data_IF_040742745425
#
_entry.id   IF_040742745425
#
_cell.length_a   1.000
_cell.length_b   1.000
_cell.length_c   1.000
_cell.angle_alpha   90.00
_cell.angle_beta   90.00
_cell.angle_gamma   90.00
#
_symmetry.space_group_name_H-M   'P 1'
#
loop_
_entity.id
_entity.type
_entity.pdbx_description
1 polymer ?
#
# COMPACT_ATOMS: atom_id res chain seq x y z
N UNK A 1 -9.54 7.14 -26.20
CA UNK A 1 -11.29 7.14 -25.26
C UNK A 1 -11.14 7.10 -23.74
N UNK A 2 -11.11 8.60 -23.48
CA UNK A 2 -10.75 8.82 -21.96
C UNK A 2 -12.07 8.27 -21.06
N UNK A 3 -11.87 6.88 -20.52
CA UNK A 3 -12.56 6.36 -19.62
C UNK A 3 -13.05 7.09 -18.52
N UNK A 4 -14.04 8.04 -17.91
CA UNK A 4 -14.62 8.58 -17.31
C UNK A 4 -15.01 7.74 -16.04
N UNK A 5 -14.01 6.72 -15.66
CA UNK A 5 -14.27 6.11 -14.13
C UNK A 5 -13.79 6.58 -12.89
N UNK A 6 -14.33 6.75 -12.32
CA UNK A 6 -14.38 7.43 -10.82
C UNK A 6 -12.33 6.95 -10.29
N UNK A 7 -11.49 7.68 -9.74
CA UNK A 7 -10.63 7.12 -9.66
C UNK A 7 -11.02 6.75 -8.66
N UNK A 8 -9.70 5.18 -8.10
CA UNK A 8 -9.66 4.79 -6.51
C UNK A 8 -9.42 5.40 -5.62
N UNK A 9 -8.42 6.45 -5.67
CA UNK A 9 -7.85 7.51 -4.99
C UNK A 9 -7.82 8.69 -5.41
N UNK A 10 -8.33 9.77 -4.47
CA UNK A 10 -8.33 11.05 -4.88
C UNK A 10 -8.11 12.19 -3.67
N UNK A 11 -7.08 12.96 -3.87
CA UNK A 11 -6.95 13.84 -3.26
C UNK A 11 -6.93 15.42 -3.68
N UNK A 12 -7.33 16.15 -3.10
CA UNK A 12 -7.50 17.70 -3.49
C UNK A 12 -7.43 18.66 -2.36
N UNK A 13 -6.36 19.25 -2.69
CA UNK A 13 -6.06 20.17 -2.18
C UNK A 13 -5.69 19.80 -0.56
N UNK A 14 -5.23 18.46 -0.09
CA UNK A 14 -5.20 18.05 1.02
C UNK A 14 -3.97 18.15 2.16
N UNK A 15 -3.90 19.05 3.00
CA UNK A 15 -3.07 19.47 3.64
C UNK A 15 -3.25 18.56 5.14
N UNK A 16 -1.83 18.13 5.86
CA UNK A 16 -2.14 17.50 7.13
C UNK A 16 -1.18 17.96 7.85
N UNK A 17 -1.68 18.48 9.49
CA UNK A 17 -0.44 19.39 10.32
C UNK A 17 -0.67 17.82 11.69
N UNK A 18 0.33 18.16 12.36
CA UNK A 18 0.30 17.92 13.68
C UNK A 18 0.88 18.57 14.75
N UNK A 19 0.27 19.58 15.23
CA UNK A 19 0.79 20.43 16.10
C UNK A 19 0.55 21.93 15.25
N UNK A 20 1.62 22.21 15.47
CA UNK A 20 2.39 23.26 14.29
C UNK A 20 3.18 23.04 13.65
N UNK A 21 3.59 21.50 13.27
CA UNK A 21 4.46 20.89 11.88
C UNK A 21 3.32 20.45 11.14
N UNK A 22 3.23 21.33 10.04
CA UNK A 22 2.70 21.10 8.88
C UNK A 22 3.94 19.27 8.51
N UNK A 23 3.26 18.45 7.75
CA UNK A 23 3.45 17.51 7.19
C UNK A 23 3.07 17.49 5.58
N UNK A 24 1.94 17.06 5.53
CA UNK A 24 1.83 17.69 3.74
C UNK A 24 0.84 18.88 3.50
N UNK A 25 1.38 19.38 2.20
CA UNK A 25 1.01 20.80 1.95
C UNK A 25 0.32 20.91 0.65
N UNK A 26 -1.15 21.02 0.39
CA UNK A 26 -1.92 20.91 -0.55
C UNK A 26 -1.81 20.02 -1.37
N UNK A 27 -1.61 18.58 -0.92
CA UNK A 27 -1.53 17.51 -2.04
C UNK A 27 -2.75 17.21 -2.86
N UNK A 28 -2.42 17.30 -4.71
CA UNK A 28 -3.46 17.22 -5.12
C UNK A 28 -2.95 15.98 -6.12
N UNK A 29 -3.76 14.59 -6.41
CA UNK A 29 -3.40 13.65 -6.94
C UNK A 29 -4.62 12.45 -7.23
N UNK A 30 -4.47 11.74 -8.22
CA UNK A 30 -5.55 10.93 -8.49
C UNK A 30 -4.76 9.30 -9.03
N UNK A 31 -5.54 8.10 -8.10
CA UNK A 31 -4.68 6.76 -8.56
C UNK A 31 -5.76 6.11 -9.30
N UNK A 32 -6.09 5.91 -10.59
CA UNK A 32 -7.04 4.85 -11.43
C UNK A 32 -7.50 3.45 -10.52
N UNK A 33 -8.11 2.87 -11.31
CA UNK A 33 -8.63 1.92 -10.62
C UNK A 33 -7.53 0.73 -11.64
N UNK A 34 -7.01 -0.15 -10.60
CA UNK A 34 -6.22 -1.09 -11.35
C UNK A 34 -4.77 0.03 -11.14
N UNK A 35 -4.35 0.46 -11.14
CA UNK A 35 -2.90 1.53 -11.23
C UNK A 35 -2.33 1.08 -10.28
N UNK A 36 -0.80 0.90 -10.47
CA UNK A 36 0.01 0.61 -9.46
C UNK A 36 0.86 1.85 -9.25
N UNK A 37 0.25 2.43 -8.32
CA UNK A 37 0.65 4.50 -8.12
C UNK A 37 2.00 4.62 -6.70
N UNK A 38 3.33 4.41 -7.32
CA UNK A 38 3.88 4.46 -6.00
C UNK A 38 4.41 5.60 -5.62
N UNK A 39 4.82 6.09 -4.16
CA UNK A 39 5.12 7.39 -3.59
C UNK A 39 6.53 7.04 -3.35
N UNK A 40 7.63 7.64 -4.15
CA UNK A 40 9.19 8.10 -3.84
C UNK A 40 9.30 9.34 -2.83
N UNK A 41 10.68 9.08 -2.41
CA UNK A 41 11.16 10.39 -1.48
C UNK A 41 12.15 10.25 -0.41
N UNK A 42 12.75 10.95 0.08
CA UNK A 42 13.43 11.08 1.19
C UNK A 42 12.84 10.44 2.68
N UNK A 43 13.35 9.96 3.88
CA UNK A 43 12.62 9.75 4.71
C UNK A 43 11.79 10.62 5.34
N UNK A 44 10.55 11.02 6.06
CA UNK A 44 10.14 11.94 7.16
C UNK A 44 9.39 13.03 5.78
N UNK A 45 8.93 12.49 4.53
CA UNK A 45 8.42 13.59 4.04
C UNK A 45 7.06 13.61 3.97
N UNK A 46 6.32 12.57 4.77
CA UNK A 46 4.85 12.67 4.74
C UNK A 46 4.89 11.01 4.17
N UNK A 47 5.50 10.72 2.97
CA UNK A 47 4.43 9.58 2.30
C UNK A 47 3.70 8.63 3.19
N UNK A 48 4.24 7.74 3.97
CA UNK A 48 3.23 6.76 5.00
C UNK A 48 1.89 8.19 5.54
N UNK A 49 2.29 9.13 5.67
CA UNK A 49 1.02 9.78 6.34
C UNK A 49 0.10 9.94 5.16
N UNK A 50 0.79 10.39 4.06
CA UNK A 50 -0.39 10.29 2.58
C UNK A 50 -0.85 9.08 2.29
N UNK A 51 -0.50 7.79 2.82
CA UNK A 51 -0.95 6.70 2.55
C UNK A 51 -1.62 6.47 3.60
N UNK A 52 -2.02 6.83 4.95
CA UNK A 52 -2.99 6.70 6.84
C UNK A 52 -4.20 7.80 5.81
N UNK A 53 -3.92 8.93 5.24
CA UNK A 53 -4.65 9.52 4.38
C UNK A 53 -5.71 8.97 3.63
N UNK A 54 -5.30 8.29 2.81
CA UNK A 54 -5.68 7.71 1.36
C UNK A 54 -6.42 6.25 2.04
N UNK A 55 -5.93 5.41 3.03
CA UNK A 55 -7.26 4.30 3.54
C UNK A 55 -7.50 4.89 4.42
N UNK A 56 -7.87 6.05 4.85
CA UNK A 56 -8.87 6.38 6.20
C UNK A 56 -8.55 6.44 7.26
N UNK A 57 -7.37 5.81 7.49
CA UNK A 57 -6.51 6.01 8.99
C UNK A 57 -6.25 7.03 9.67
N UNK A 58 -6.11 7.87 9.00
CA UNK A 58 -6.04 9.60 9.43
C UNK A 58 -7.27 10.40 8.54
N UNK A 59 -7.34 11.77 9.13
CA UNK A 59 -8.41 12.72 8.17
C UNK A 59 -7.54 13.85 7.90
N UNK A 60 -7.16 14.56 7.18
CA UNK A 60 -6.78 15.61 6.87
C UNK A 60 -7.31 16.82 7.42
N UNK A 61 -6.12 17.55 7.44
CA UNK A 61 -6.20 19.18 8.45
C UNK A 61 -7.74 19.74 7.85
N UNK A 62 -7.06 19.99 6.41
CA UNK A 62 -8.12 20.16 5.13
C UNK A 62 -7.84 19.86 3.85
N UNK A 63 -8.32 20.14 3.04
CA UNK A 63 -8.67 19.50 1.73
C UNK A 63 -9.55 17.88 2.03
N UNK A 64 -10.11 17.29 0.76
CA UNK A 64 -10.75 16.25 0.57
C UNK A 64 -9.65 15.27 -0.19
N UNK A 65 -10.06 14.19 0.60
CA UNK A 65 -9.77 13.06 0.67
C UNK A 65 -11.21 12.03 0.17
N UNK A 66 -10.51 11.20 -1.36
CA UNK A 66 -11.65 10.42 -1.71
C UNK A 66 -11.38 9.07 -2.09
N UNK A 67 -11.70 7.89 -1.40
CA UNK A 67 -11.61 6.72 -1.67
C UNK A 67 -12.94 6.40 -2.66
N UNK A 68 -12.55 5.23 -3.47
CA UNK A 68 -13.21 4.60 -4.13
C UNK A 68 -14.59 5.54 -4.48
N UNK A 69 -14.72 6.54 -5.09
CA UNK A 69 -15.36 7.77 -4.76
C UNK A 69 -16.07 8.50 -3.45
N UNK A 70 -15.83 8.13 -2.48
CA UNK A 70 -16.58 8.87 -1.31
C UNK A 70 -15.42 9.09 -0.39
N UNK A 71 -16.08 10.41 -0.40
CA UNK A 71 -15.64 10.95 0.46
C UNK A 71 -15.63 10.71 1.96
N UNK A 72 -13.65 10.87 2.44
CA UNK A 72 -13.81 9.99 3.94
C UNK A 72 -14.21 10.66 4.64
N UNK A 73 -14.38 12.36 4.96
CA UNK A 73 -14.07 12.64 5.74
C UNK A 73 -15.89 13.29 6.05
N UNK A 74 -16.54 12.88 4.99
CA UNK A 74 -18.03 13.12 5.13
C UNK A 74 -18.99 11.51 5.66
N UNK A 75 -17.66 10.39 5.51
CA UNK A 75 -18.58 9.36 5.88
C UNK A 75 -18.90 9.32 7.42
N UNK A 76 -20.07 8.45 8.02
CA UNK A 76 -20.47 7.64 9.12
C UNK A 76 -19.17 7.24 9.37
N UNK A 77 -19.24 6.92 10.93
CA UNK A 77 -17.87 5.76 11.15
C UNK A 77 -18.43 3.84 10.68
N UNK A 78 -19.75 3.93 10.22
CA UNK A 78 -20.50 2.60 10.10
C UNK A 78 -19.82 2.58 8.36
N UNK A 79 -20.38 3.76 7.96
CA UNK A 79 -20.02 3.39 6.35
C UNK A 79 -18.40 3.06 6.08
N UNK A 80 -17.61 4.31 6.68
CA UNK A 80 -15.94 3.93 6.71
C UNK A 80 -15.85 2.56 7.06
N UNK A 81 -16.36 2.02 8.07
CA UNK A 81 -15.96 0.33 8.11
C UNK A 81 -16.49 -0.52 7.26
N UNK A 82 -17.75 -0.03 6.72
CA UNK A 82 -17.54 -0.65 4.99
C UNK A 82 -16.93 -0.73 4.31
N UNK A 83 -16.43 0.72 4.04
CA UNK A 83 -15.81 1.06 2.64
C UNK A 83 -14.24 0.36 2.93
N UNK A 84 -13.58 0.14 4.31
CA UNK A 84 -12.45 -0.55 4.48
C UNK A 84 -12.62 -2.00 4.70
N UNK A 85 -13.64 -2.82 4.27
CA UNK A 85 -13.41 -4.20 3.71
C UNK A 85 -13.21 -4.46 2.08
N UNK A 86 -13.14 -2.94 1.59
CA UNK A 86 -12.81 -3.41 0.18
C UNK A 86 -11.62 -3.00 -0.18
N UNK A 87 -10.98 -2.30 1.27
CA UNK A 87 -9.35 -2.30 1.06
C UNK A 87 -8.49 -2.85 1.91
N UNK A 88 -7.20 -3.23 1.38
CA UNK A 88 -6.22 -4.20 2.25
C UNK A 88 -5.13 -3.23 2.76
N UNK A 89 -4.57 -3.39 3.69
CA UNK A 89 -3.27 -2.62 4.01
C UNK A 89 -2.17 -3.49 4.41
N UNK A 90 -1.06 -3.38 3.91
CA UNK A 90 0.31 -3.80 4.23
C UNK A 90 1.17 -2.86 5.18
N UNK A 91 1.07 -3.15 6.54
CA UNK A 91 1.99 -2.25 7.26
C UNK A 91 3.79 -2.22 7.42
N UNK A 92 4.57 -1.35 7.60
CA UNK A 92 5.67 -1.83 7.16
C UNK A 92 6.07 -2.88 8.05
N UNK A 93 5.92 -2.84 9.34
CA UNK A 93 6.19 -4.55 10.47
C UNK A 93 5.40 -5.64 10.00
N UNK A 94 4.67 -5.78 8.79
CA UNK A 94 3.60 -6.74 8.68
C UNK A 94 2.32 -7.05 9.68
N UNK A 95 2.71 -6.26 11.12
CA UNK A 95 1.42 -6.30 12.21
C UNK A 95 1.14 -7.28 12.57
N UNK A 96 1.74 -8.82 12.51
CA UNK A 96 1.14 -9.99 12.40
C UNK A 96 1.10 -10.31 14.31
N UNK A 97 -0.34 -10.68 14.50
CA UNK A 97 -0.66 -10.90 16.37
C UNK A 97 0.21 -12.25 16.30
N UNK A 98 1.47 -11.58 17.31
CA UNK A 98 2.44 -12.62 17.62
C UNK A 98 2.13 -13.75 18.14
N UNK A 99 1.06 -13.78 19.05
CA UNK A 99 0.13 -14.82 19.67
C UNK A 99 -0.63 -15.79 18.76
N UNK A 100 -0.88 -15.31 17.64
CA UNK A 100 -1.76 -15.94 16.30
C UNK A 100 -0.34 -17.06 15.34
N UNK A 101 -1.06 -17.88 14.89
CA UNK A 101 -0.55 -18.59 13.82
C UNK A 101 -0.71 -17.85 12.17
N UNK A 102 -0.11 -18.13 11.59
CA UNK A 102 0.15 -17.44 10.44
C UNK A 102 -1.45 -17.51 9.78
N UNK A 103 -1.94 -19.02 9.81
CA UNK A 103 -3.51 -19.07 9.24
C UNK A 103 -4.62 -18.41 9.94
N UNK A 104 -4.17 -17.84 11.60
CA UNK A 104 -5.43 -17.53 12.26
C UNK A 104 -4.93 -16.00 12.11
N UNK A 105 -3.83 -15.46 11.87
CA UNK A 105 -3.23 -13.73 11.41
C UNK A 105 -3.79 -13.69 9.91
N UNK A 106 -4.30 -14.54 8.80
CA UNK A 106 -4.61 -14.15 7.53
C UNK A 106 -5.73 -14.50 7.84
N UNK A 107 -6.78 -15.23 8.89
CA UNK A 107 -8.18 -14.93 9.15
C UNK A 107 -8.73 -14.08 9.40
N UNK A 108 -7.91 -12.87 10.02
CA UNK A 108 -8.52 -11.86 11.32
C UNK A 108 -9.20 -11.18 10.41
N UNK A 109 -9.25 -10.63 8.94
CA UNK A 109 -10.73 -10.07 8.19
C UNK A 109 -11.68 -10.74 7.66
N UNK A 110 -11.49 -11.58 7.37
CA UNK A 110 -12.86 -12.22 7.22
C UNK A 110 -13.48 -12.61 8.43
N UNK A 111 -12.95 -13.28 9.84
CA UNK A 111 -13.78 -13.37 10.99
C UNK A 111 -14.21 -11.96 11.30
N UNK A 112 -13.18 -10.98 11.62
CA UNK A 112 -14.20 -9.58 11.97
C UNK A 112 -15.49 -9.12 11.08
N UNK A 113 -15.33 -9.50 10.01
CA UNK A 113 -16.49 -8.72 9.12
C UNK A 113 -17.36 -9.57 8.62
N UNK A 114 -17.19 -11.03 8.66
CA UNK A 114 -18.10 -11.43 7.77
C UNK A 114 -18.61 -13.31 8.95
N UNK A 115 -20.27 -13.32 8.61
CA UNK A 115 -20.64 -15.07 8.75
C UNK A 115 -20.17 -15.79 8.07
N UNK A 116 -19.36 -15.76 7.67
CA UNK A 116 -18.71 -17.05 6.66
C UNK A 116 -18.48 -18.13 7.70
N UNK A 117 -18.52 -19.45 6.95
CA UNK A 117 -18.44 -20.81 8.00
C UNK A 117 -16.96 -20.94 7.98
N UNK A 118 -16.90 -21.62 9.42
CA UNK A 118 -14.83 -21.84 9.26
C UNK A 118 -14.43 -22.40 8.71
N UNK A 119 -15.22 -23.89 7.59
CA UNK A 119 -14.82 -23.96 6.43
C UNK A 119 -14.32 -23.16 5.42
N UNK A 120 -15.32 -22.72 5.01
CA UNK A 120 -15.26 -21.82 4.18
C UNK A 120 -13.68 -20.42 4.37
N UNK A 121 -13.83 -20.27 5.31
CA UNK A 121 -12.94 -19.32 5.90
C UNK A 121 -11.06 -20.12 6.04
N UNK A 122 -11.32 -21.54 5.96
CA UNK A 122 -9.85 -22.40 6.18
C UNK A 122 -9.67 -22.49 4.29
N UNK A 123 -10.74 -22.54 4.09
CA UNK A 123 -10.41 -22.60 2.30
C UNK A 123 -9.67 -21.81 1.67
N UNK A 124 -10.21 -20.19 2.12
CA UNK A 124 -9.59 -18.88 1.53
C UNK A 124 -8.76 -18.83 2.48
N UNK A 125 -8.78 -19.12 3.87
CA UNK A 125 -6.95 -19.13 3.81
C UNK A 125 -5.46 -19.59 3.60
N UNK A 126 -6.25 -20.96 3.28
CA UNK A 126 -5.07 -21.64 2.69
C UNK A 126 -4.98 -21.15 1.11
N UNK A 127 -5.94 -21.04 0.46
CA UNK A 127 -5.50 -20.13 -1.25
C UNK A 127 -4.93 -19.12 -0.86
N UNK A 128 -5.03 -18.09 0.07
CA UNK A 128 -4.51 -16.67 0.24
C UNK A 128 -2.62 -17.06 0.38
N UNK A 129 -2.47 -18.05 1.49
CA UNK A 129 -1.37 -18.50 2.08
C UNK A 129 -0.39 -19.51 0.37
N UNK A 130 -1.08 -20.40 0.00
CA UNK A 130 -0.46 -20.66 -1.00
C UNK A 130 0.00 -19.82 -2.15
N UNK A 131 -0.45 -18.88 -2.68
CA UNK A 131 -0.82 -17.62 -3.58
C UNK A 131 0.24 -16.96 -3.26
N UNK A 132 0.89 -16.35 -1.76
CA UNK A 132 2.17 -15.97 -1.05
C UNK A 132 3.32 -17.16 -1.10
N UNK A 133 2.90 -18.44 -1.14
CA UNK A 133 4.52 -18.93 -1.32
C UNK A 133 4.29 -19.68 0.12
N UNK A 134 3.00 -19.93 1.26
CA UNK A 134 3.18 -20.12 2.45
C UNK A 134 2.03 -21.46 2.30
N UNK A 135 2.03 -22.01 1.95
CA UNK A 135 1.10 -22.93 2.04
C UNK A 135 1.28 -24.20 3.19
N UNK A 136 2.24 -24.64 3.46
CA UNK A 136 3.01 -25.79 4.45
C UNK A 136 3.41 -24.31 5.55
N UNK A 137 3.02 -23.58 5.68
CA UNK A 137 3.38 -22.62 7.07
C UNK A 137 2.10 -22.40 7.72
N UNK A 138 1.29 -22.60 8.25
CA UNK A 138 -0.25 -21.88 8.20
C UNK A 138 -0.24 -22.28 10.20
N UNK A 139 0.46 -23.27 10.60
CA UNK A 139 0.27 -23.46 12.07
C UNK A 139 1.28 -22.53 12.66
N UNK A 140 2.42 -22.25 11.98
CA UNK A 140 3.68 -21.51 12.54
C UNK A 140 3.47 -20.31 12.91
N UNK A 141 4.09 -19.65 14.05
CA UNK A 141 3.67 -18.54 14.59
C UNK A 141 4.62 -17.55 13.96
N UNK A 142 4.30 -16.08 14.15
CA UNK A 142 4.87 -15.06 13.68
C UNK A 142 6.91 -15.16 14.19
N UNK A 143 7.17 -15.05 15.34
CA UNK A 143 8.20 -16.03 16.33
C UNK A 143 9.02 -16.93 15.39
N UNK A 144 8.72 -17.94 14.65
CA UNK A 144 9.24 -19.40 14.14
C UNK A 144 9.33 -18.73 12.41
N UNK A 145 9.25 -18.41 11.88
CA UNK A 145 9.24 -18.03 10.71
C UNK A 145 10.49 -16.35 10.15
N UNK A 146 10.92 -16.21 8.91
CA UNK A 146 11.75 -15.84 8.59
C UNK A 146 10.77 -14.52 8.35
N UNK A 147 11.75 -12.72 8.21
CA UNK A 147 11.41 -11.41 8.17
C UNK A 147 10.26 -11.56 7.34
N UNK A 148 10.86 -12.35 6.14
CA UNK A 148 10.22 -12.42 4.36
C UNK A 148 8.94 -13.22 4.87
N UNK A 149 8.85 -14.46 5.75
CA UNK A 149 7.50 -14.98 5.42
C UNK A 149 6.46 -14.44 6.33
N UNK A 150 7.22 -13.44 7.30
CA UNK A 150 6.31 -12.63 7.96
C UNK A 150 5.52 -11.41 6.95
N UNK A 151 6.52 -10.91 6.38
CA UNK A 151 5.77 -9.91 5.31
C UNK A 151 4.74 -10.63 3.85
N UNK A 152 4.92 -12.01 3.93
CA UNK A 152 4.27 -12.45 2.68
C UNK A 152 3.05 -12.82 3.59
N UNK A 153 3.04 -13.68 4.79
CA UNK A 153 1.69 -13.59 5.39
C UNK A 153 0.77 -12.28 5.32
N UNK A 154 1.67 -11.50 6.06
CA UNK A 154 0.75 -10.11 6.08
C UNK A 154 0.18 -9.61 4.94
N UNK A 155 0.80 -9.79 3.94
CA UNK A 155 0.27 -9.62 1.99
C UNK A 155 -1.03 -11.00 2.25
N UNK A 156 -0.72 -11.87 2.61
CA UNK A 156 -2.12 -12.53 2.11
C UNK A 156 -3.26 -11.96 2.74
N UNK A 157 -2.67 -11.51 4.37
CA UNK A 157 -3.79 -11.00 5.13
C UNK A 157 -4.62 -10.03 4.76
N UNK A 158 -3.70 -9.02 3.71
CA UNK A 158 -3.85 -7.84 3.00
C UNK A 158 -5.26 -8.13 1.89
N UNK A 159 -5.02 -9.48 1.37
CA UNK A 159 -5.69 -9.47 -0.26
C UNK A 159 -6.95 -10.31 0.25
N UNK A 160 -6.76 -11.21 1.65
CA UNK A 160 -7.84 -12.13 1.80
C UNK A 160 -9.67 -11.64 1.23
N UNK A 161 -9.71 -10.74 1.38
CA UNK A 161 -11.10 -10.27 1.09
C UNK A 161 -11.45 -9.20 -0.47
N UNK A 162 -9.83 -9.70 -1.29
CA UNK A 162 -10.35 -9.56 -2.62
C UNK A 162 -10.10 -8.23 -2.75
N UNK A 163 -9.63 -7.37 -2.25
CA UNK A 163 -9.46 -5.87 -2.09
C UNK A 163 -9.52 -4.67 -3.76
N UNK A 164 -10.29 -3.68 -3.67
CA UNK A 164 -10.57 -2.87 -5.05
C UNK A 164 -8.89 -2.25 -5.37
N UNK A 165 -8.72 -1.63 -3.68
CA UNK A 165 -7.67 -0.73 -3.33
C UNK A 165 -6.26 -1.94 -2.24
N UNK A 166 -5.42 -1.55 -2.78
CA UNK A 166 -4.21 -2.21 -1.74
C UNK A 166 -3.12 -1.02 -1.65
N UNK A 167 -2.52 -0.95 0.09
CA UNK A 167 -2.18 0.08 0.36
C UNK A 167 -0.81 -0.64 1.12
N UNK A 168 0.54 -0.18 1.07
CA UNK A 168 1.83 -0.74 1.09
C UNK A 168 2.77 0.33 1.49
N UNK A 169 3.19 0.02 2.88
CA UNK A 169 3.55 1.18 3.74
C UNK A 169 5.00 0.31 4.15
N UNK A 170 6.05 0.94 2.96
CA UNK A 170 7.69 0.28 2.59
C UNK A 170 7.31 -1.58 3.16
N UNK A 171 6.68 -2.17 1.65
CA UNK A 171 6.76 -3.55 1.86
C UNK A 171 8.37 -4.55 1.23
N UNK A 172 9.09 -3.97 1.10
CA UNK A 172 10.44 -4.24 1.07
C UNK A 172 11.50 -3.98 2.34
N UNK A 173 11.00 -3.32 3.22
CA UNK A 173 11.72 -2.48 4.21
C UNK A 173 12.20 -3.97 4.93
N UNK A 174 13.46 -3.47 5.00
CA UNK A 174 14.26 -4.46 5.67
C UNK A 174 14.34 -6.22 5.36
N UNK A 175 14.51 -6.42 4.05
CA UNK A 175 14.65 -8.11 3.19
C UNK A 175 15.73 -7.37 2.71
N UNK A 176 15.85 -9.02 2.27
CA UNK A 176 17.07 -8.79 0.93
C UNK A 176 16.78 -8.52 -0.19
N UNK A 177 17.86 -8.72 -1.50
CA UNK A 177 17.27 -8.53 -2.76
C UNK A 177 16.79 -8.90 -3.39
N UNK A 178 16.72 -10.36 -2.67
CA UNK A 178 15.56 -11.67 -3.27
C UNK A 178 14.54 -11.71 -3.05
N UNK A 179 14.28 -11.47 -1.75
CA UNK A 179 13.08 -11.75 -1.10
C UNK A 179 11.99 -10.20 -1.46
N UNK A 180 12.95 -9.03 -1.72
CA UNK A 180 12.63 -7.41 -1.94
C UNK A 180 11.67 -8.09 -3.30
N UNK A 181 12.70 -8.62 -4.17
CA UNK A 181 11.91 -9.05 -6.25
C UNK A 181 10.73 -9.80 -5.72
N UNK A 182 10.46 -11.04 -5.08
CA UNK A 182 9.85 -11.57 -4.45
C UNK A 182 8.17 -10.67 -3.91
N UNK A 183 8.50 -9.91 -2.96
CA UNK A 183 7.12 -9.15 -2.95
C UNK A 183 7.22 -7.59 -4.00
N UNK A 184 7.41 -7.95 -4.36
CA UNK A 184 7.90 -6.74 -5.98
C UNK A 184 6.40 -7.41 -7.26
N UNK A 185 6.87 -9.10 -7.05
CA UNK A 185 6.15 -9.64 -7.92
C UNK A 185 4.75 -10.41 -7.65
N UNK A 186 4.72 -10.21 -5.79
CA UNK A 186 3.04 -10.03 -5.69
C UNK A 186 2.35 -9.11 -5.69
N UNK A 187 3.39 -7.85 -5.67
CA UNK A 187 2.21 -6.64 -5.99
C UNK A 187 1.82 -6.62 -7.14
N UNK A 188 2.58 -6.96 -8.66
CA UNK A 188 2.10 -7.10 -9.56
C UNK A 188 1.09 -8.42 -10.13
N UNK A 189 1.30 -9.18 -9.75
CA UNK A 189 0.47 -10.45 -9.60
C UNK A 189 -1.05 -9.99 -9.08
N UNK A 190 -0.86 -9.91 -7.96
CA UNK A 190 -2.29 -9.13 -7.44
C UNK A 190 -3.24 -8.43 -8.01
N UNK A 191 -2.34 -7.28 -8.26
CA UNK A 191 -2.53 -6.05 -9.70
C UNK A 191 -3.46 -6.84 -10.57
N UNK A 192 -2.53 -7.45 -11.73
CA UNK A 192 -3.05 -8.64 -12.50
C UNK A 192 -4.66 -9.23 -12.09
N UNK A 193 -4.37 -10.12 -10.93
CA UNK A 193 -5.27 -11.31 -11.32
C UNK A 193 -6.54 -10.35 -10.43
N UNK A 194 -6.39 -9.21 -9.51
CA UNK A 194 -7.64 -9.08 -8.92
C UNK A 194 -7.92 -7.53 -9.06
N UNK A 195 -7.22 -7.49 -10.18
CA UNK A 195 -7.16 -5.46 -10.91
C UNK A 195 -7.49 -4.89 -9.93
N UNK A 196 -7.09 -5.28 -8.76
CA UNK A 196 -7.04 -4.23 -7.50
C UNK A 196 -5.89 -2.77 -7.88
N UNK A 197 -6.13 -1.69 -7.64
CA UNK A 197 -5.21 -0.30 -7.63
C UNK A 197 -4.29 -1.06 -6.57
N UNK A 198 -3.01 -0.40 -6.52
CA UNK A 198 -2.05 -0.10 -5.38
C UNK A 198 -1.59 1.36 -5.15
N UNK A 199 -1.60 1.23 -4.66
CA UNK A 199 -0.74 2.61 -3.55
C UNK A 199 0.60 2.04 -2.75
N UNK A 200 1.71 2.41 -3.29
CA UNK A 200 2.83 2.12 -2.70
C UNK A 200 3.71 3.39 -2.32
N UNK A 201 3.95 3.20 -0.77
CA UNK A 201 4.98 4.01 -0.52
C UNK A 201 6.24 3.07 -0.10
N UNK A 202 7.60 3.70 -0.80
CA UNK A 202 8.85 3.05 -0.33
C UNK A 202 9.83 4.30 -0.94
N UNK A 203 11.38 4.10 -0.01
CA UNK A 203 12.44 4.23 -0.80
C UNK A 203 12.85 3.53 -1.80
N UNK A 204 12.98 2.41 -1.96
CA UNK A 204 13.35 1.13 -2.70
C UNK A 204 12.45 1.97 -4.27
N UNK A 205 13.85 2.46 -4.81
CA UNK A 205 13.52 3.15 -6.46
C UNK A 205 13.65 1.77 -7.37
N UNK A 206 14.72 1.46 -6.69
CA UNK A 206 14.79 0.08 -8.20
C UNK A 206 13.47 -0.97 -8.31
N UNK A 207 13.08 -1.32 -6.79
CA UNK A 207 11.41 -1.81 -6.94
C UNK A 207 10.52 -0.90 -7.57
N UNK A 208 10.16 0.51 -7.27
CA UNK A 208 9.17 1.38 -7.86
C UNK A 208 9.74 1.33 -9.48
N UNK A 209 10.80 1.69 -10.15
CA UNK A 209 11.03 1.39 -11.08
C UNK A 209 10.79 0.17 -12.15
N UNK A 210 10.38 -1.03 -11.18
CA UNK A 210 10.15 -2.46 -12.49
C UNK A 210 8.27 -2.05 -12.42
N UNK A 211 7.78 -1.96 -11.29
CA UNK A 211 6.30 -2.33 -11.55
C UNK A 211 5.36 -1.09 -11.29
N UNK A 212 6.03 0.06 -11.31
CA UNK A 212 4.96 1.31 -11.11
C UNK A 212 4.46 1.87 -12.45
N UNK A 213 2.74 1.79 -12.27
CA UNK A 213 2.63 2.52 -13.75
C UNK A 213 2.56 3.99 -13.54
N UNK A 214 3.04 4.58 -12.61
CA UNK A 214 3.00 5.86 -12.09
C UNK A 214 3.89 6.33 -10.55
N UNK A 215 5.03 7.19 -10.29
CA UNK A 215 5.79 7.41 -9.51
C UNK A 215 5.50 8.53 -9.23
N UNK A 216 5.24 9.25 -7.80
CA UNK A 216 5.05 10.34 -7.41
C UNK A 216 6.33 10.35 -6.43
N UNK A 217 6.93 11.79 -6.55
CA UNK A 217 7.89 12.11 -6.07
C UNK A 217 7.80 13.10 -4.66
N UNK A 218 7.49 12.98 -3.80
CA UNK A 218 7.32 13.71 -2.83
C UNK A 218 8.74 13.71 -1.61
N UNK A 219 8.79 15.47 -1.80
CA UNK A 219 9.53 15.94 -0.80
C UNK A 219 8.58 17.04 -0.13
N UNK A 220 9.01 17.12 1.67
CA UNK A 220 8.51 18.77 2.09
C UNK A 220 6.96 19.07 2.37
N UNK A 221 6.20 17.64 1.73
CA UNK A 221 4.47 17.45 2.38
C UNK A 221 4.25 17.74 0.28
N UNK A 222 4.78 18.07 -0.40
CA UNK A 222 3.94 18.22 -1.64
C UNK A 222 5.22 17.08 -2.82
N UNK A 223 4.03 16.72 -3.98
CA UNK A 223 4.75 16.50 -5.33
C UNK A 223 5.54 17.01 -5.77
N UNK A 224 6.75 17.06 -6.15
CA UNK A 224 7.54 17.91 -7.21
C UNK A 224 7.07 17.31 -8.36
N UNK A 225 6.87 15.96 -9.04
CA UNK A 225 6.70 15.25 -9.85
C UNK A 225 5.44 14.02 -9.37
N UNK A 226 4.68 13.86 -10.44
CA UNK A 226 3.95 12.73 -10.80
C UNK A 226 4.18 12.52 -12.45
N UNK A 227 5.02 10.69 -12.57
CA UNK A 227 5.47 10.43 -13.95
C UNK A 227 5.52 9.15 -14.21
N UNK A 228 5.49 8.75 -15.41
CA UNK A 228 5.83 7.08 -15.83
C UNK A 228 7.10 6.92 -15.33
N UNK A 229 7.46 5.61 -15.12
CA UNK A 229 8.90 5.56 -14.73
C UNK A 229 9.97 5.74 -15.36
N UNK A 230 9.63 6.07 -17.08
CA UNK A 230 10.77 6.22 -18.28
C UNK A 230 11.30 7.85 -17.94
N UNK A 231 9.55 8.77 -17.61
CA UNK A 231 9.99 10.45 -17.05
C UNK A 231 10.34 10.30 -15.86
N UNK A 232 10.31 9.96 -14.86
CA UNK A 232 11.17 10.14 -13.61
C UNK A 232 12.29 9.96 -13.81
N UNK A 233 12.75 9.08 -14.67
CA UNK A 233 14.79 8.88 -14.91
C UNK A 233 14.95 9.71 -15.96
N UNK A 234 14.67 10.56 -16.10
CA UNK A 234 14.80 11.71 -16.84
C UNK A 234 14.05 12.98 -16.53
N UNK A 235 13.78 13.16 -15.35
CA UNK A 235 12.99 14.19 -14.80
C UNK A 235 13.98 15.32 -14.52
N UNK A 236 13.65 16.43 -15.07
CA UNK A 236 14.12 18.26 -14.89
C UNK A 236 14.42 18.40 -13.58
N UNK A 237 13.44 17.82 -12.50
CA UNK A 237 13.84 18.52 -11.39
C UNK A 237 15.12 18.07 -10.69
N UNK A 238 15.56 18.87 -10.46
CA UNK A 238 17.05 18.67 -9.53
C UNK A 238 17.20 17.76 -8.15
N UNK A 239 16.38 18.08 -7.43
CA UNK A 239 16.14 17.19 -6.05
C UNK A 239 15.44 15.85 -6.33
N UNK A 240 14.92 15.64 -7.82
CA UNK A 240 14.35 14.18 -8.42
C UNK A 240 16.12 13.57 -8.44
N UNK A 241 16.97 14.20 -9.65
CA UNK A 241 18.23 14.03 -10.01
C UNK A 241 18.90 13.55 -8.75
N UNK A 242 19.09 14.27 -7.98
CA UNK A 242 20.04 14.06 -6.74
C UNK A 242 19.50 12.76 -5.72
N UNK A 243 18.24 12.53 -5.77
CA UNK A 243 17.62 10.95 -5.33
C UNK A 243 17.90 10.29 -5.87
N UNK A 244 17.67 10.11 -7.34
CA UNK A 244 18.17 9.08 -8.20
C UNK A 244 19.71 9.06 -8.30
N UNK A 245 20.66 9.66 -8.18
CA UNK A 245 22.22 9.83 -8.02
C UNK A 245 22.44 9.22 -6.87
N UNK A 246 21.96 9.14 -6.04
CA UNK A 246 22.30 8.34 -4.13
C UNK A 246 21.90 7.30 -4.52
N UNK A 247 20.89 7.15 -4.69
CA UNK A 247 20.37 5.50 -4.88
C UNK A 247 21.07 4.46 -5.99
N UNK A 248 21.86 5.37 -7.07
CA UNK A 248 22.74 4.77 -7.72
C UNK A 248 24.12 4.51 -7.45
N UNK A 249 24.36 5.02 -6.14
CA UNK A 249 25.76 4.39 -5.83
C UNK A 249 25.54 3.79 -4.82
N UNK A 250 24.32 3.31 -4.64
CA UNK A 250 24.40 2.17 -3.03
C UNK A 250 24.91 0.82 -3.78
N UNK A 251 25.95 0.73 -3.22
CA UNK A 251 26.47 -0.83 -3.61
C UNK A 251 25.80 -2.15 -3.69
#
# INVERSE_FOLDING_TARGET
MSSNAEPAVAFEQVCKRFGSRRVLDGQTFTVQRGERFVIIGPSGTGKSVSLKLASGQLSPTSGTVRLLGQDLCALSATALAALRRRVGYLFQSGALLGWKTLAENVALPLRSHGHLPEREIAERVQAALAEVGLADAGELYPAEVSGGMVKRAAFARAIIEEPEVLFFDEPTSGLDPVMSRTIDALITQVNQTHGAACVVVTHDLAGALRYADRIGFLKAGRFLTVAPPSEILNSPVPEVQAFLAAQALEP
#
